data_IF_593832363494
#
_entry.id   IF_593832363494
#
_cell.length_a   1.000
_cell.length_b   1.000
_cell.length_c   1.000
_cell.angle_alpha   90.00
_cell.angle_beta   90.00
_cell.angle_gamma   90.00
#
_symmetry.space_group_name_H-M   'P 1'
#
loop_
_entity.id
_entity.type
_entity.pdbx_description
1 polymer ?
#
# COMPACT_ATOMS: atom_id res chain seq x y z
N UNK A 1 1.67 2.77 6.57
CA UNK A 1 0.55 1.68 7.21
C UNK A 1 -0.65 2.65 6.37
N UNK A 2 -1.76 1.33 5.98
CA UNK A 2 -2.76 1.72 5.34
C UNK A 2 -4.05 1.35 6.52
N UNK A 3 -4.46 2.34 6.83
CA UNK A 3 -5.42 2.52 8.08
C UNK A 3 -7.04 3.18 7.47
N UNK A 4 -8.05 1.92 7.61
CA UNK A 4 -9.14 2.59 6.93
C UNK A 4 -10.23 2.90 7.81
N UNK A 5 -9.81 2.74 9.50
CA UNK A 5 -10.48 3.29 10.51
C UNK A 5 -10.11 4.76 10.78
N UNK A 6 -8.79 5.57 10.22
CA UNK A 6 -8.35 7.00 10.38
C UNK A 6 -9.39 7.34 9.12
N UNK A 7 -10.41 8.74 9.83
CA UNK A 7 -10.62 9.72 8.64
C UNK A 7 -9.50 10.59 8.57
N UNK A 8 -8.64 10.53 8.64
CA UNK A 8 -7.80 11.65 8.49
C UNK A 8 -5.93 10.90 8.36
N UNK A 9 -5.20 11.23 7.44
CA UNK A 9 -3.78 10.89 7.01
C UNK A 9 -2.99 11.77 8.23
N UNK A 10 -2.18 11.22 9.06
CA UNK A 10 -1.37 11.53 10.18
C UNK A 10 0.03 10.74 9.31
N UNK A 11 1.26 11.67 9.80
CA UNK A 11 2.79 11.37 9.81
C UNK A 11 3.08 12.27 11.13
N UNK A 12 4.52 11.33 11.37
CA UNK A 12 5.34 12.11 12.78
C UNK A 12 6.13 13.17 12.04
N UNK A 13 6.41 14.11 13.38
CA UNK A 13 6.91 15.19 12.98
C UNK A 13 8.21 15.11 12.25
N UNK A 14 8.67 13.81 12.59
CA UNK A 14 10.37 13.64 12.52
C UNK A 14 10.48 13.29 10.56
N UNK A 15 9.76 13.04 9.79
CA UNK A 15 9.58 12.36 8.80
C UNK A 15 9.02 13.61 8.15
N UNK A 16 7.77 14.52 8.35
CA UNK A 16 7.60 15.75 7.92
C UNK A 16 8.57 16.52 7.58
N UNK A 17 9.46 16.44 8.59
CA UNK A 17 10.72 17.73 8.76
C UNK A 17 11.91 17.11 7.50
N UNK A 18 12.00 15.53 7.82
CA UNK A 18 13.11 14.70 6.54
C UNK A 18 12.63 15.22 5.87
N UNK A 19 11.50 14.83 5.18
CA UNK A 19 11.52 15.39 3.68
C UNK A 19 10.54 16.40 3.28
N UNK A 20 10.90 17.56 4.20
CA UNK A 20 10.45 19.36 3.92
C UNK A 20 9.26 19.20 3.90
N UNK A 21 8.22 18.44 3.93
CA UNK A 21 6.84 19.13 3.96
C UNK A 21 6.37 20.34 4.57
N UNK A 22 5.98 21.28 3.71
CA UNK A 22 5.44 22.48 4.39
C UNK A 22 4.15 22.39 4.86
N UNK A 23 3.53 22.70 6.48
CA UNK A 23 2.77 22.93 6.73
C UNK A 23 2.83 23.89 7.86
N UNK A 24 1.06 24.46 8.10
CA UNK A 24 0.79 25.73 9.39
C UNK A 24 0.82 25.03 10.72
N UNK A 25 1.57 25.52 11.38
CA UNK A 25 1.59 25.47 12.79
C UNK A 25 -0.40 25.80 13.16
N UNK A 26 -0.81 24.74 13.41
CA UNK A 26 -2.53 24.90 14.06
C UNK A 26 -2.70 24.17 15.26
N UNK A 27 -3.20 24.99 16.33
CA UNK A 27 -3.71 24.41 17.29
C UNK A 27 -4.94 22.73 17.24
N UNK A 28 -4.31 21.87 17.63
CA UNK A 28 -4.63 20.81 17.75
C UNK A 28 -4.78 19.45 18.39
N UNK A 29 -5.29 18.10 18.34
CA UNK A 29 -4.83 17.12 19.18
C UNK A 29 -5.52 16.14 17.83
N UNK A 30 -4.77 14.87 17.96
CA UNK A 30 -5.04 13.68 17.63
C UNK A 30 -5.46 12.44 18.65
N UNK A 31 -6.74 11.85 18.80
CA UNK A 31 -6.99 11.29 19.93
C UNK A 31 -7.24 9.87 19.15
N UNK A 32 -6.30 8.69 19.67
CA UNK A 32 -6.63 7.51 19.08
C UNK A 32 -8.12 7.02 20.01
N UNK A 33 -8.76 5.63 19.75
CA UNK A 33 -9.80 5.07 20.19
C UNK A 33 -9.73 4.88 21.91
N UNK A 34 -8.42 4.47 22.29
CA UNK A 34 -8.03 4.03 23.71
C UNK A 34 -6.69 4.71 24.21
N UNK A 35 -6.12 5.85 23.01
CA UNK A 35 -5.00 6.48 23.59
C UNK A 35 -5.31 7.76 24.30
N UNK A 36 -4.18 8.35 24.95
CA UNK A 36 -4.14 9.89 25.78
C UNK A 36 -3.84 10.83 24.17
N UNK A 37 -4.42 11.99 23.97
CA UNK A 37 -4.63 13.23 23.19
C UNK A 37 -3.43 13.20 23.09
N UNK A 38 -2.91 13.50 21.74
CA UNK A 38 -1.58 13.99 21.45
C UNK A 38 -1.66 15.18 20.65
N UNK A 39 -0.91 16.20 21.09
CA UNK A 39 -0.73 17.60 20.01
C UNK A 39 -0.45 17.71 18.69
N UNK A 40 -1.27 18.20 17.52
CA UNK A 40 -0.85 18.08 16.28
C UNK A 40 0.31 19.34 16.35
N UNK A 41 1.58 18.96 15.41
CA UNK A 41 2.93 20.56 15.30
C UNK A 41 1.88 20.95 14.37
N UNK A 42 0.92 20.90 13.32
CA UNK A 42 0.29 21.78 11.85
C UNK A 42 -0.37 20.91 11.11
N UNK A 43 -0.89 21.68 10.10
CA UNK A 43 -1.59 21.03 9.03
C UNK A 43 -0.87 21.09 7.79
N UNK A 44 -0.69 20.28 6.88
CA UNK A 44 -0.54 20.42 5.45
C UNK A 44 -1.59 20.47 4.76
N UNK A 45 -1.58 21.44 3.97
CA UNK A 45 -2.49 21.55 3.05
C UNK A 45 -2.39 21.24 1.25
N UNK A 46 -3.25 21.13 0.30
CA UNK A 46 -2.81 21.03 -0.90
C UNK A 46 -1.58 20.35 -1.33
N UNK A 47 -0.96 19.14 -0.84
CA UNK A 47 0.03 18.23 -0.59
C UNK A 47 -0.60 17.24 -1.78
N UNK A 48 0.49 17.25 -3.08
CA UNK A 48 0.07 15.73 -4.13
C UNK A 48 1.18 15.21 -2.91
N UNK A 49 0.19 13.90 -3.05
CA UNK A 49 0.88 12.71 -2.76
C UNK A 49 1.58 11.71 -4.18
N UNK A 50 2.22 11.21 -4.10
CA UNK A 50 2.52 10.24 -5.06
C UNK A 50 3.18 8.90 -4.52
N UNK A 51 2.25 7.88 -5.42
CA UNK A 51 2.26 6.26 -4.54
C UNK A 51 2.63 6.13 -6.40
N UNK A 52 3.54 5.30 -6.09
CA UNK A 52 4.38 4.82 -7.38
C UNK A 52 3.76 2.93 -7.70
N UNK A 53 3.43 2.67 -8.70
CA UNK A 53 3.66 1.38 -8.98
C UNK A 53 4.73 0.43 -8.53
N UNK A 54 4.33 -1.02 -8.03
CA UNK A 54 5.01 -2.10 -7.50
C UNK A 54 5.69 -2.69 -8.50
N UNK A 55 6.78 -2.88 -9.33
CA UNK A 55 7.48 -4.14 -9.78
C UNK A 55 7.44 -5.25 -9.07
N UNK A 56 6.65 -6.00 -9.70
CA UNK A 56 6.41 -7.32 -9.16
C UNK A 56 7.61 -8.09 -10.43
N UNK A 57 8.76 -8.64 -9.68
CA UNK A 57 10.17 -8.98 -10.37
C UNK A 57 9.29 -10.60 -10.77
N UNK A 58 9.04 -11.27 -11.58
CA UNK A 58 9.16 -12.67 -11.86
C UNK A 58 10.42 -13.15 -11.92
N UNK A 59 11.48 -13.73 -10.81
CA UNK A 59 11.93 -14.64 -10.34
C UNK A 59 11.48 -15.56 -11.44
N UNK A 60 12.54 -16.41 -12.76
CA UNK A 60 12.31 -17.79 -12.99
C UNK A 60 12.90 -18.77 -11.56
N UNK A 61 13.19 -18.49 -10.43
CA UNK A 61 13.39 -19.41 -9.49
C UNK A 61 11.80 -18.91 -8.87
N UNK A 62 11.35 -20.30 -8.24
CA UNK A 62 10.06 -20.20 -7.36
C UNK A 62 10.68 -19.90 -5.94
N UNK A 63 9.80 -18.55 -5.31
CA UNK A 63 10.15 -18.53 -3.83
C UNK A 63 10.58 -19.46 -2.80
N UNK A 64 12.25 -19.34 -2.19
CA UNK A 64 12.10 -20.29 -1.32
C UNK A 64 11.31 -20.54 0.19
N UNK A 65 10.82 -19.27 0.11
CA UNK A 65 9.40 -19.20 1.42
C UNK A 65 8.09 -18.85 0.67
N UNK A 66 7.07 -19.90 0.02
CA UNK A 66 5.64 -19.44 -0.37
C UNK A 66 5.12 -18.68 0.66
N UNK A 67 5.79 -17.27 0.32
CA UNK A 67 4.28 -15.91 0.89
C UNK A 67 3.29 -15.83 -0.40
N UNK A 68 2.39 -16.95 -0.53
CA UNK A 68 1.28 -16.69 -1.30
C UNK A 68 0.42 -15.76 -0.63
N UNK A 69 0.39 -14.37 -1.36
CA UNK A 69 -0.67 -13.49 -1.16
C UNK A 69 -1.70 -13.65 -2.13
N UNK A 70 -2.49 -14.50 -1.72
CA UNK A 70 -3.88 -14.16 -2.44
C UNK A 70 -5.39 -13.38 -1.95
N UNK A 71 -4.62 -12.47 -3.25
CA UNK A 71 -6.25 -11.40 -2.78
C UNK A 71 -7.27 -11.81 -3.11
N UNK A 72 -8.36 -11.66 -2.34
CA UNK A 72 -10.06 -12.36 -2.88
C UNK A 72 -10.69 -11.00 -3.76
N UNK A 73 -10.55 -11.09 -4.85
CA UNK A 73 -11.43 -10.21 -5.55
C UNK A 73 -10.89 -9.68 -7.06
N UNK A 74 -9.87 -10.52 -7.97
CA UNK A 74 -9.61 -10.43 -8.81
C UNK A 74 -10.06 -11.51 -9.26
N UNK A 75 -10.72 -11.00 -10.86
CA UNK A 75 -11.26 -11.89 -11.95
C UNK A 75 -10.23 -12.61 -12.31
N UNK A 76 -10.42 -14.24 -12.20
CA UNK A 76 -9.22 -14.99 -12.98
C UNK A 76 -8.96 -14.61 -14.22
N UNK A 77 -8.20 -14.05 -14.70
CA UNK A 77 -8.03 -13.77 -15.98
C UNK A 77 -7.20 -15.11 -16.37
N UNK A 78 -8.02 -16.28 -16.97
CA UNK A 78 -7.78 -17.23 -17.19
C UNK A 78 -6.26 -17.59 -17.96
N UNK A 79 -4.65 -17.92 -17.81
CA UNK A 79 -3.93 -18.42 -18.90
C UNK A 79 -4.52 -19.79 -19.90
N UNK A 80 -5.08 -18.79 -20.56
CA UNK A 80 -4.82 -19.70 -22.54
C UNK A 80 -4.83 -21.01 -22.34
N UNK A 81 -5.49 -21.88 -22.67
CA UNK A 81 -5.62 -23.06 -22.91
C UNK A 81 -4.95 -23.42 -24.43
N UNK A 82 -3.70 -23.22 -24.33
CA UNK A 82 -2.32 -23.63 -25.53
C UNK A 82 -2.48 -25.14 -25.76
N UNK A 83 -3.52 -25.88 -26.59
CA UNK A 83 -2.73 -26.85 -27.43
C UNK A 83 -1.78 -28.39 -26.93
N UNK A 84 -2.78 -28.98 -26.81
CA UNK A 84 -1.81 -30.53 -27.15
C UNK A 84 -2.80 -31.50 -27.96
N UNK A 85 -2.23 -31.04 -28.95
CA UNK A 85 -2.85 -32.55 -30.40
C UNK A 85 -2.72 -34.07 -29.80
N UNK A 86 -3.61 -34.46 -29.78
CA UNK A 86 -3.37 -36.10 -29.71
C UNK A 86 -2.50 -36.47 -30.78
N UNK A 87 -1.06 -37.29 -30.41
CA UNK A 87 -1.04 -38.41 -31.62
C UNK A 87 -1.43 -39.53 -31.89
N UNK A 88 -2.20 -39.07 -33.11
CA UNK A 88 -3.02 -40.70 -34.12
C UNK A 88 -1.70 -41.46 -33.95
N UNK A 89 -2.12 -43.02 -33.21
CA UNK A 89 -1.82 -44.41 -33.35
C UNK A 89 -2.85 -44.56 -34.61
N UNK A 90 -2.58 -45.02 -35.68
CA UNK A 90 -2.82 -46.52 -37.18
C UNK A 90 -2.16 -47.69 -36.86
#
# INVERSE_FOLDING_TARGET
>A
MVDTGADTIYMAKELAKKIGLPYKKEKGYVKGVNAKKLPIEGVAHGIAIRISQWQVRHSNQPPTHELLVKWKGLPNVGANSRNKSKPTRR
#
